data_IF_973696231622
#
_entry.id   IF_973696231622
#
_cell.length_a   1.000
_cell.length_b   1.000
_cell.length_c   1.000
_cell.angle_alpha   90.00
_cell.angle_beta   90.00
_cell.angle_gamma   90.00
#
_symmetry.space_group_name_H-M   'P 1'
#
loop_
_entity.id
_entity.type
_entity.pdbx_description
1 polymer ?
#
# COMPACT_ATOMS: atom_id res chain seq x y z
N UNK A 1 -24.99 1.43 12.56
CA UNK A 1 -24.43 2.45 12.07
C UNK A 1 -23.24 2.30 11.36
N UNK A 2 -22.19 1.75 11.35
CA UNK A 2 -20.84 1.70 10.27
C UNK A 2 -21.17 1.55 9.11
N UNK A 3 -22.31 0.59 8.68
CA UNK A 3 -22.88 -0.13 7.42
C UNK A 3 -23.51 0.88 6.47
N UNK A 4 -24.00 2.09 7.16
CA UNK A 4 -24.62 3.28 6.42
C UNK A 4 -23.57 4.23 5.61
N UNK A 5 -22.93 4.81 6.80
CA UNK A 5 -21.68 5.45 6.43
C UNK A 5 -21.05 4.69 5.30
N UNK A 6 -20.50 3.96 5.75
CA UNK A 6 -19.03 2.87 4.45
C UNK A 6 -20.54 3.00 3.00
N UNK A 7 -21.66 2.60 3.01
CA UNK A 7 -22.12 2.96 2.60
C UNK A 7 -22.59 3.84 1.26
N UNK A 8 -23.10 5.00 2.34
CA UNK A 8 -23.14 6.26 1.76
C UNK A 8 -21.49 7.04 1.18
N UNK A 9 -20.50 6.36 1.83
CA UNK A 9 -19.04 6.96 1.71
C UNK A 9 -18.87 6.37 -0.05
N UNK A 10 -18.86 4.91 -0.04
CA UNK A 10 -18.98 3.93 -1.06
C UNK A 10 -19.17 4.44 -2.25
N UNK A 11 -20.41 4.94 -2.35
CA UNK A 11 -21.31 5.70 -3.58
C UNK A 11 -20.82 6.80 -4.03
N UNK A 12 -19.91 7.47 -3.06
CA UNK A 12 -19.53 8.88 -3.44
C UNK A 12 -18.17 8.06 -4.20
N UNK A 13 -17.52 7.95 -3.10
CA UNK A 13 -15.84 7.46 -4.01
C UNK A 13 -15.93 6.13 -4.84
N UNK A 14 -16.80 5.08 -4.82
CA UNK A 14 -16.51 3.74 -5.62
C UNK A 14 -16.49 4.11 -6.62
N UNK A 15 -17.42 4.65 -7.86
CA UNK A 15 -17.33 5.03 -9.36
C UNK A 15 -15.53 5.67 -9.30
N UNK A 16 -14.74 6.37 -8.85
CA UNK A 16 -13.47 6.31 -9.13
C UNK A 16 -12.25 5.77 -8.68
N UNK A 17 -12.70 4.62 -7.67
CA UNK A 17 -11.79 3.62 -7.02
C UNK A 17 -12.13 2.51 -8.45
N UNK A 18 -13.33 2.05 -9.16
CA UNK A 18 -13.84 0.98 -9.46
C UNK A 18 -12.86 1.66 -11.19
N UNK A 19 -13.02 2.48 -11.82
CA UNK A 19 -13.25 2.66 -12.79
C UNK A 19 -11.40 3.38 -13.54
N UNK A 20 -10.70 4.05 -12.71
CA UNK A 20 -10.32 5.45 -13.17
C UNK A 20 -8.75 4.74 -13.02
N UNK A 21 -8.26 3.38 -12.16
CA UNK A 21 -7.41 3.80 -11.55
C UNK A 21 -7.03 1.79 -11.35
N UNK A 22 -7.29 1.17 -12.20
CA UNK A 22 -6.63 -0.10 -11.58
C UNK A 22 -5.23 -0.77 -11.83
N UNK A 23 -4.79 0.64 -12.54
CA UNK A 23 -2.86 0.36 -12.26
C UNK A 23 -2.58 1.24 -11.17
N UNK A 24 -3.55 1.76 -10.15
CA UNK A 24 -2.85 2.42 -8.71
C UNK A 24 -3.11 1.24 -7.92
N UNK A 25 -3.91 0.06 -8.60
CA UNK A 25 -3.92 -0.74 -7.33
C UNK A 25 -2.34 -1.83 -7.49
N UNK A 26 -1.57 -2.11 -9.04
CA UNK A 26 -1.09 -2.43 -9.23
C UNK A 26 0.50 -1.93 -8.68
N UNK A 27 0.43 -0.55 -8.90
CA UNK A 27 1.52 0.53 -8.73
C UNK A 27 1.38 0.48 -6.87
N UNK A 28 0.16 0.03 -6.10
CA UNK A 28 0.41 0.29 -4.63
C UNK A 28 1.00 -0.83 -4.47
N UNK A 29 0.56 -2.01 -5.09
CA UNK A 29 0.97 -4.02 -4.88
C UNK A 29 2.47 -3.44 -5.02
N UNK A 30 3.47 -3.19 -6.23
CA UNK A 30 4.66 -2.77 -6.47
C UNK A 30 5.35 -1.22 -5.09
N UNK A 31 4.56 -0.83 -4.94
CA UNK A 31 5.26 0.02 -3.85
C UNK A 31 5.56 -0.12 -2.59
N UNK A 32 4.53 -1.63 -2.70
CA UNK A 32 4.06 -1.81 -0.91
C UNK A 32 5.57 -2.99 -1.08
N UNK A 33 5.39 -3.87 -2.20
CA UNK A 33 6.47 -4.76 -1.96
C UNK A 33 8.34 -4.01 -2.01
N UNK A 34 8.21 -2.79 -2.64
CA UNK A 34 9.09 -2.09 -2.48
C UNK A 34 9.91 -1.81 -1.12
N UNK A 35 8.78 -1.12 -0.49
CA UNK A 35 9.14 -0.85 0.82
C UNK A 35 9.36 -1.97 2.14
N UNK A 36 8.36 -3.10 1.59
CA UNK A 36 8.93 -3.98 2.20
C UNK A 36 10.36 -4.75 2.09
N UNK A 37 10.67 -5.13 0.77
CA UNK A 37 11.83 -5.25 0.24
C UNK A 37 13.36 -4.33 0.86
N UNK A 38 12.82 -2.89 0.91
CA UNK A 38 13.91 -2.30 1.30
C UNK A 38 14.12 -2.08 3.07
N UNK A 39 12.64 -1.80 3.81
CA UNK A 39 12.46 -2.14 5.51
C UNK A 39 12.97 -3.16 5.90
N UNK A 40 12.81 -4.48 5.06
CA UNK A 40 12.94 -6.01 5.86
C UNK A 40 14.30 -6.46 5.01
N UNK A 41 14.14 -6.17 4.00
CA UNK A 41 14.85 -7.09 2.80
C UNK A 41 16.62 -6.22 2.83
N UNK A 42 16.19 -4.99 3.23
CA UNK A 42 17.87 -4.17 3.71
C UNK A 42 18.13 -5.00 5.17
N UNK A 43 18.59 -5.81 5.62
CA UNK A 43 19.77 -6.24 6.10
C UNK A 43 20.72 -4.99 6.10
N UNK A 44 20.79 -4.29 6.68
CA UNK A 44 21.64 -3.06 6.88
C UNK A 44 22.85 -4.35 7.73
N UNK A 45 23.49 -4.95 7.18
CA UNK A 45 25.00 -5.61 7.77
C UNK A 45 25.66 -4.45 7.88
N UNK A 46 25.31 -3.64 8.69
CA UNK A 46 26.38 -3.33 9.82
C UNK A 46 27.46 -4.13 9.98
N UNK A 47 27.94 -4.39 8.75
CA UNK A 47 30.00 -4.32 9.47
C UNK A 47 30.47 -3.76 10.33
N UNK A 48 29.95 -3.80 11.57
CA UNK A 48 30.50 -3.55 13.15
C UNK A 48 31.68 -4.55 12.96
N UNK A 49 32.93 -3.87 12.59
CA UNK A 49 34.22 -5.19 13.04
C UNK A 49 34.23 -5.01 14.47
N UNK A 50 33.95 -6.32 15.11
CA UNK A 50 34.48 -6.68 16.37
C UNK A 50 36.11 -6.85 16.16
N UNK A 51 36.57 -5.70 16.83
CA UNK A 51 38.06 -5.96 17.52
C UNK A 51 38.87 -6.99 17.16
#
# INVERSE_FOLDING_TARGET
>A
MAGRAFANWWAKVGPYYTKAYPEMWVGLGIMTYLYYKISYGGEFKTYIPSH
#
